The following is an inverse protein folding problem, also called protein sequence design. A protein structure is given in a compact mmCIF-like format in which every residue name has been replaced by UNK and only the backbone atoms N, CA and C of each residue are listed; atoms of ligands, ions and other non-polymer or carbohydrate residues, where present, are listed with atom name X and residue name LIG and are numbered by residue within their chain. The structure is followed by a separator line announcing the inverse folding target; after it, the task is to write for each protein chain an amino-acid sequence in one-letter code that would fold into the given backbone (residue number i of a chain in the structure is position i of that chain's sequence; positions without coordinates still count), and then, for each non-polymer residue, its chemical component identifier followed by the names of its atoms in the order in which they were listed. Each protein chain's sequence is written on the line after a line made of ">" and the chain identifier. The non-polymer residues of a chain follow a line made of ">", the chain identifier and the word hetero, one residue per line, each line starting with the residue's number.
data_IF_668618549905
#
_entry.id   IF_668618549905
#
_cell.length_a   1.000
_cell.length_b   1.000
_cell.length_c   1.000
_cell.angle_alpha   90.00
_cell.angle_beta   90.00
_cell.angle_gamma   90.00
#
_symmetry.space_group_name_H-M   'P 1'
#
loop_
_entity.id
_entity.type
_entity.pdbx_description
1 polymer ?
#
# COMPACT_ATOMS: atom_id res chain seq x y z
N UNK A 1 -1.06 27.41 -1.28
CA UNK A 1 -1.06 26.31 -0.46
C UNK A 1 -2.60 26.19 0.36
N UNK A 2 -3.03 25.34 0.33
CA UNK A 2 -4.46 25.17 0.44
C UNK A 2 -4.52 24.35 2.18
N UNK A 3 -4.30 25.72 3.06
CA UNK A 3 -4.66 25.31 4.80
C UNK A 3 -5.29 24.12 5.40
N UNK A 4 -6.27 23.83 4.55
CA UNK A 4 -7.30 23.17 4.86
C UNK A 4 -6.72 21.75 5.09
N UNK A 5 -5.62 21.20 4.52
CA UNK A 5 -4.71 20.07 4.45
C UNK A 5 -3.96 19.87 5.89
N UNK A 6 -3.19 20.93 6.71
CA UNK A 6 -2.19 20.82 7.83
C UNK A 6 -2.89 21.27 9.07
N UNK A 7 -4.01 20.77 9.33
CA UNK A 7 -5.03 20.96 10.57
C UNK A 7 -4.45 19.55 11.71
N UNK A 8 -4.85 19.90 12.56
CA UNK A 8 -4.69 19.08 13.76
C UNK A 8 -5.64 17.52 13.29
N UNK A 9 -4.91 16.47 14.26
CA UNK A 9 -6.39 15.19 13.91
C UNK A 9 -7.25 15.53 15.06
N UNK A 10 -8.03 14.77 14.57
CA UNK A 10 -9.62 14.84 15.03
C UNK A 10 -9.88 13.59 15.53
N UNK A 11 -10.46 13.79 16.50
CA UNK A 11 -10.89 12.25 17.91
C UNK A 11 -12.12 11.83 16.76
N UNK A 12 -12.58 12.84 15.59
CA UNK A 12 -13.52 11.75 14.74
C UNK A 12 -12.68 10.72 13.60
N UNK A 13 -11.53 11.01 13.44
CA UNK A 13 -10.60 10.91 12.82
C UNK A 13 -10.05 9.60 13.34
N UNK A 14 -9.54 9.59 14.50
CA UNK A 14 -9.31 8.32 15.41
C UNK A 14 -10.13 7.46 15.43
N UNK A 15 -11.42 8.06 15.92
CA UNK A 15 -12.68 6.80 15.90
C UNK A 15 -12.87 6.50 14.60
N UNK A 16 -12.56 6.94 13.76
CA UNK A 16 -13.13 6.22 12.34
C UNK A 16 -11.74 5.21 12.01
N UNK A 17 -10.96 5.50 11.55
CA UNK A 17 -9.64 4.63 11.75
C UNK A 17 -9.37 3.41 12.50
N UNK A 18 -10.05 3.71 14.04
CA UNK A 18 -10.16 2.46 14.97
C UNK A 18 -11.38 1.64 14.42
N UNK A 19 -12.50 2.02 14.22
CA UNK A 19 -13.59 1.25 13.54
C UNK A 19 -12.92 0.66 12.16
N UNK A 20 -12.54 0.93 11.15
CA UNK A 20 -11.72 -0.07 10.16
C UNK A 20 -10.78 -1.01 10.79
N UNK A 21 -10.13 -1.13 11.98
CA UNK A 21 -9.28 -2.11 12.52
C UNK A 21 -9.77 -3.45 12.48
N UNK A 22 -9.23 -4.23 12.00
CA UNK A 22 -10.39 -5.52 12.59
C UNK A 22 -9.43 -6.22 13.99
N UNK A 23 -10.12 -7.06 14.73
CA UNK A 23 -9.87 -7.59 15.84
C UNK A 23 -9.26 -8.76 15.43
N UNK A 24 -8.73 -9.80 16.45
CA UNK A 24 -8.58 -10.76 16.36
C UNK A 24 -6.81 -11.39 15.35
N UNK A 25 -5.96 -10.34 15.18
CA UNK A 25 -4.89 -10.19 14.21
C UNK A 25 -3.72 -10.47 15.08
N UNK A 26 -3.02 -11.02 14.41
CA UNK A 26 -1.50 -10.91 15.04
C UNK A 26 -0.77 -9.52 15.91
N UNK A 27 -0.30 -9.68 16.83
CA UNK A 27 -0.01 -8.46 17.46
C UNK A 27 1.53 -8.07 17.07
N UNK A 28 2.16 -6.93 16.78
CA UNK A 28 3.22 -6.33 16.72
C UNK A 28 4.12 -6.48 17.81
N UNK A 29 5.59 -6.21 17.78
CA UNK A 29 6.25 -6.43 18.78
C UNK A 29 5.95 -5.84 19.86
N UNK A 30 5.42 -4.62 20.06
CA UNK A 30 4.38 -4.38 21.66
C UNK A 30 3.79 -4.77 22.26
N UNK A 31 3.01 -5.63 21.62
CA UNK A 31 1.99 -6.93 22.29
C UNK A 31 1.02 -6.31 22.29
N UNK A 32 0.57 -4.67 21.83
CA UNK A 32 -0.79 -4.55 22.36
C UNK A 32 -2.12 -4.66 21.08
N UNK A 33 -2.90 -5.47 21.27
CA UNK A 33 -3.70 -5.79 20.09
C UNK A 33 -4.63 -4.82 20.42
N UNK A 34 -5.30 -4.59 19.58
CA UNK A 34 -6.72 -3.17 19.09
C UNK A 34 -7.66 -3.44 19.82
N UNK A 35 -7.97 -4.56 20.57
CA UNK A 35 -8.88 -4.83 21.42
C UNK A 35 -8.79 -3.90 22.40
N UNK A 36 -7.45 -3.77 23.10
CA UNK A 36 -7.32 -2.42 24.01
C UNK A 36 -7.80 -1.07 23.95
N UNK A 37 -7.53 -0.95 22.57
CA UNK A 37 -8.00 0.25 22.30
C UNK A 37 -9.35 1.02 22.19
N UNK A 38 -10.19 -0.57 21.79
CA UNK A 38 -11.61 -0.49 21.58
C UNK A 38 -12.48 -0.76 23.52
N UNK A 39 -11.67 -1.44 24.12
CA UNK A 39 -12.27 -1.71 25.07
C UNK A 39 -12.00 -0.34 26.44
N UNK A 40 -11.09 0.26 25.98
CA UNK A 40 -10.86 1.77 26.87
C UNK A 40 -12.04 2.87 26.30
N UNK A 41 -12.63 2.66 24.95
CA UNK A 41 -13.40 3.69 25.03
C UNK A 41 -12.78 5.10 24.54
N UNK A 42 -14.22 5.95 24.54
CA UNK A 42 -13.67 7.44 24.62
C UNK A 42 -12.44 8.18 24.98
N UNK A 43 -11.80 7.34 26.33
CA UNK A 43 -10.66 7.82 27.04
C UNK A 43 -9.56 7.71 25.83
N UNK A 44 -9.25 6.03 25.42
CA UNK A 44 -8.51 5.74 24.42
C UNK A 44 -8.66 6.75 23.21
N UNK A 45 -9.42 7.27 22.52
CA UNK A 45 -9.70 8.12 21.34
C UNK A 45 -8.81 9.33 22.24
N UNK A 46 -9.21 10.33 22.95
CA UNK A 46 -8.56 11.38 23.21
C UNK A 46 -6.97 11.02 23.44
N UNK A 47 -6.24 10.09 24.56
CA UNK A 47 -4.95 9.52 24.63
C UNK A 47 -4.87 9.62 23.22
N UNK A 48 -5.00 8.74 22.02
CA UNK A 48 -4.60 8.76 21.00
C UNK A 48 -4.46 9.79 19.85
N UNK A 49 -5.65 10.96 19.89
CA UNK A 49 -5.18 12.17 19.29
C UNK A 49 -4.50 12.61 19.62
N UNK A 50 -3.81 12.85 21.04
CA UNK A 50 -2.88 13.92 21.43
C UNK A 50 -1.79 13.56 21.18
N UNK A 51 -1.71 11.57 21.34
CA UNK A 51 -0.06 11.50 20.89
C UNK A 51 0.01 11.57 19.31
N UNK A 52 -1.21 11.54 18.33
CA UNK A 52 -0.80 11.59 16.83
C UNK A 52 -0.77 12.94 16.83
N UNK A 53 -1.36 13.73 17.56
CA UNK A 53 -1.25 15.25 16.97
C UNK A 53 0.25 15.62 17.75
N UNK A 54 1.15 15.14 18.46
CA UNK A 54 2.27 15.55 18.54
C UNK A 54 3.22 15.00 17.49
N UNK A 55 3.03 13.73 17.36
CA UNK A 55 3.72 12.85 16.73
C UNK A 55 3.13 13.96 14.96
N UNK A 56 2.53 14.08 14.89
CA UNK A 56 2.16 15.61 13.50
C UNK A 56 2.67 16.35 13.64
N UNK A 57 2.59 17.46 14.71
CA UNK A 57 3.78 19.06 15.08
C UNK A 57 5.14 18.49 14.86
N UNK A 58 6.15 17.11 15.46
CA UNK A 58 7.42 17.21 15.43
C UNK A 58 7.44 16.06 14.15
N UNK A 59 6.55 15.59 13.77
CA UNK A 59 7.41 15.31 12.40
C UNK A 59 7.88 13.45 12.77
N UNK A 60 8.18 13.34 14.05
CA UNK A 60 8.38 12.33 14.30
C UNK A 60 7.65 10.80 15.45
N UNK A 61 8.08 10.17 14.76
CA UNK A 61 7.22 8.67 15.49
C UNK A 61 7.71 7.96 16.50
N UNK A 62 7.15 7.37 17.56
CA UNK A 62 7.88 6.46 18.60
C UNK A 62 8.95 5.62 17.98
N UNK A 63 10.06 5.54 19.00
CA UNK A 63 11.10 4.58 18.12
C UNK A 63 10.73 3.50 18.28
N UNK A 64 9.77 3.03 19.42
CA UNK A 64 9.53 1.53 19.37
C UNK A 64 8.48 1.06 18.23
N UNK A 65 8.00 1.74 17.42
CA UNK A 65 7.41 1.82 16.32
C UNK A 65 8.07 1.38 14.84
N UNK A 66 9.39 1.70 14.89
CA UNK A 66 10.67 1.26 14.06
C UNK A 66 10.69 -0.07 13.64
N UNK A 67 10.37 -0.91 14.85
CA UNK A 67 10.54 -2.15 15.08
C UNK A 67 9.76 -3.36 14.39
N UNK A 68 9.52 -4.37 13.95
CA UNK A 68 8.42 -5.37 13.34
C UNK A 68 9.25 -6.57 13.47
N UNK A 69 7.83 -7.41 12.94
CA UNK A 69 8.31 -8.92 13.53
C UNK A 69 7.85 -9.41 11.61
N UNK A 70 8.65 -10.06 11.16
CA UNK A 70 8.68 -10.52 9.65
C UNK A 70 8.56 -12.13 9.96
N UNK A 71 6.95 -12.37 9.98
CA UNK A 71 6.79 -14.23 9.63
C UNK A 71 6.45 -14.40 8.32
N UNK A 72 7.67 -15.90 7.92
CA UNK A 72 7.58 -16.22 6.83
C UNK A 72 6.47 -17.08 6.51
N UNK A 73 5.60 -17.04 5.60
CA UNK A 73 4.85 -18.15 5.46
C UNK A 73 4.51 -18.73 4.11
N UNK A 74 4.43 -20.25 4.30
CA UNK A 74 4.91 -20.53 2.75
C UNK A 74 4.00 -20.79 1.81
N UNK A 75 4.14 -20.50 0.65
CA UNK A 75 3.11 -20.07 -0.48
C UNK A 75 2.21 -21.94 -1.31
N UNK A 76 2.49 -22.83 -0.33
CA UNK A 76 2.16 -24.27 -0.51
C UNK A 76 2.58 -24.93 -1.93
N UNK A 77 3.71 -24.00 -2.83
CA UNK A 77 4.22 -24.58 -3.64
C UNK A 77 6.08 -24.64 -3.96
N UNK A 78 6.59 -25.63 -4.45
CA UNK A 78 8.03 -25.60 -4.70
C UNK A 78 8.64 -25.85 -3.58
N UNK A 79 9.73 -26.16 -3.18
CA UNK A 79 10.70 -26.67 -2.07
C UNK A 79 10.70 -26.15 -0.67
N UNK A 80 10.47 -26.25 0.47
CA UNK A 80 10.28 -25.55 1.95
C UNK A 80 11.44 -25.16 1.76
N UNK A 81 12.77 -25.11 1.51
CA UNK A 81 13.91 -25.04 1.91
C UNK A 81 14.02 -23.86 0.96
N UNK A 82 13.54 -23.32 0.46
CA UNK A 82 13.69 -22.29 -0.92
C UNK A 82 12.88 -20.89 0.08
N UNK A 83 13.29 -20.17 0.35
CA UNK A 83 13.19 -18.34 1.04
C UNK A 83 12.27 -18.04 -0.35
N UNK A 84 12.51 -17.90 -1.30
CA UNK A 84 11.35 -17.68 -2.83
C UNK A 84 10.00 -18.26 -2.41
N UNK A 85 9.83 -19.07 -1.58
CA UNK A 85 8.72 -19.93 -1.82
C UNK A 85 7.70 -19.78 -0.37
N UNK A 86 8.78 -18.70 0.44
CA UNK A 86 7.65 -17.75 1.15
C UNK A 86 7.46 -16.38 0.62
N UNK A 87 5.61 -15.89 1.73
CA UNK A 87 5.90 -14.50 1.72
C UNK A 87 6.31 -13.69 2.83
N UNK A 88 6.83 -13.16 3.13
CA UNK A 88 7.02 -12.25 4.80
C UNK A 88 5.95 -11.76 5.10
N UNK A 89 5.16 -11.25 6.11
CA UNK A 89 3.84 -10.68 6.49
C UNK A 89 5.02 -10.20 8.07
N UNK A 90 5.21 -8.83 7.90
CA UNK A 90 5.55 -7.86 8.60
C UNK A 90 3.98 -7.69 9.95
N UNK A 91 4.84 -8.23 11.24
CA UNK A 91 3.89 -7.93 12.29
C UNK A 91 4.40 -6.72 12.72
N UNK A 92 3.69 -5.05 12.45
CA UNK A 92 4.02 -4.12 13.12
C UNK A 92 2.33 -3.49 14.54
N UNK A 93 3.25 -2.62 15.03
CA UNK A 93 2.46 -2.54 15.78
C UNK A 93 1.12 -1.69 15.79
N UNK A 94 0.53 -2.48 16.74
CA UNK A 94 -1.30 -1.68 15.65
C UNK A 94 -1.96 -0.23 16.31
N UNK A 95 -1.18 -0.19 17.31
CA UNK A 95 -1.08 1.89 17.03
C UNK A 95 -0.52 2.31 16.85
N UNK A 96 0.43 2.39 15.50
CA UNK A 96 0.97 2.86 14.51
C UNK A 96 -0.14 2.03 13.28
N UNK A 97 -0.32 1.09 12.94
CA UNK A 97 -1.09 0.78 11.74
C UNK A 97 -2.50 2.12 11.89
N UNK A 98 -2.77 2.08 13.25
CA UNK A 98 -4.02 2.99 13.43
C UNK A 98 -3.54 4.63 13.18
N UNK A 99 -2.36 5.14 13.42
CA UNK A 99 -1.70 5.86 12.50
C UNK A 99 -1.90 6.23 11.32
N UNK A 100 -0.95 5.04 10.80
CA UNK A 100 -1.30 4.86 9.18
C UNK A 100 -2.38 5.18 8.64
N UNK A 101 -3.37 4.76 9.54
CA UNK A 101 -4.73 4.49 8.64
C UNK A 101 -5.51 6.17 9.01
N UNK A 102 -5.24 6.96 9.59
CA UNK A 102 -5.89 8.09 9.63
C UNK A 102 -4.75 9.44 8.59
N UNK A 103 -3.53 8.95 8.42
CA UNK A 103 -2.64 9.49 7.52
C UNK A 103 -3.05 9.46 6.22
N UNK A 104 -2.84 7.74 6.12
CA UNK A 104 -3.36 7.17 4.90
C UNK A 104 -5.00 7.81 4.42
N UNK A 105 -5.91 8.06 4.55
CA UNK A 105 -7.13 8.66 4.96
C UNK A 105 -7.13 9.83 4.58
N UNK A 106 -5.67 10.82 5.27
CA UNK A 106 -5.80 12.68 4.44
C UNK A 106 -5.39 12.65 3.12
N UNK A 107 -4.46 11.77 3.15
CA UNK A 107 -3.41 11.49 1.71
C UNK A 107 -4.34 11.09 0.67
N UNK A 108 -5.40 10.03 0.83
CA UNK A 108 -6.25 9.79 -0.60
C UNK A 108 -7.23 11.39 -0.12
N UNK A 109 -7.89 11.86 0.56
CA UNK A 109 -8.16 13.31 0.15
C UNK A 109 -8.13 14.07 -0.30
N UNK A 110 -6.31 13.77 -0.27
CA UNK A 110 -5.79 14.90 -1.38
C UNK A 110 -5.00 14.74 -2.59
N UNK A 111 -5.14 13.25 -2.61
CA UNK A 111 -4.55 12.85 -4.35
C UNK A 111 -5.81 12.15 -4.84
N UNK A 112 -5.57 11.68 -6.08
CA UNK A 112 -6.07 11.51 -6.91
C UNK A 112 -5.55 9.97 -7.91
N UNK A 113 -6.13 8.85 -7.84
CA UNK A 113 -5.26 7.78 -8.95
C UNK A 113 -6.14 7.52 -9.97
N UNK A 114 -5.67 7.72 -11.17
CA UNK A 114 -6.30 7.35 -12.32
C UNK A 114 -7.57 6.06 -12.00
N UNK A 115 -8.33 5.95 -12.90
CA UNK A 115 -9.21 4.85 -12.99
C UNK A 115 -8.88 3.80 -13.72
N UNK A 116 -7.66 3.54 -14.41
CA UNK A 116 -7.04 2.43 -14.35
C UNK A 116 -6.38 1.57 -13.53
N UNK A 117 -6.45 1.93 -12.01
CA UNK A 117 -6.33 1.14 -10.64
C UNK A 117 -7.14 0.49 -10.45
N UNK A 118 -7.50 -0.82 -10.78
CA UNK A 118 -8.06 -1.14 -9.91
C UNK A 118 -8.08 -1.77 -8.04
N UNK A 119 -6.35 -2.01 -8.35
CA UNK A 119 -5.88 -2.92 -6.97
C UNK A 119 -5.90 -1.79 -5.81
N UNK A 120 -6.36 -1.81 -4.79
CA UNK A 120 -5.85 -1.23 -3.61
C UNK A 120 -6.98 0.12 -3.28
N UNK A 121 -8.05 0.45 -4.43
CA UNK A 121 -8.87 1.67 -4.69
C UNK A 121 -10.20 0.86 -4.01
N UNK A 122 -10.89 1.94 -3.17
CA UNK A 122 -12.09 1.82 -3.16
C UNK A 122 -13.63 1.96 -4.09
N UNK A 123 -14.33 0.81 -3.98
CA UNK A 123 -15.15 0.33 -4.92
C UNK A 123 -14.46 -0.08 -6.19
N UNK A 124 -13.37 -0.67 -6.32
CA UNK A 124 -13.29 -1.11 -7.08
C UNK A 124 -12.80 -2.43 -7.02
N UNK A 125 -12.96 -3.83 -7.71
CA UNK A 125 -12.38 -5.22 -7.45
C UNK A 125 -11.98 -5.76 -9.00
N UNK A 126 -11.41 -6.79 -8.34
CA UNK A 126 -10.83 -7.82 -9.30
C UNK A 126 -12.05 -8.05 -10.49
N UNK A 127 -13.16 -8.41 -9.77
CA UNK A 127 -14.26 -9.11 -11.28
C UNK A 127 -14.62 -7.77 -12.13
N UNK A 128 -14.84 -6.69 -11.68
CA UNK A 128 -14.78 -4.99 -12.69
C UNK A 128 -14.18 -5.49 -13.55
N UNK A 129 -12.29 -5.70 -12.93
CA UNK A 129 -11.18 -5.52 -14.15
C UNK A 129 -11.36 -7.07 -15.18
N UNK A 130 -11.79 -8.25 -14.74
CA UNK A 130 -12.17 -9.16 -15.18
C UNK A 130 -13.25 -9.23 -16.30
N UNK A 131 -14.23 -8.45 -15.92
CA UNK A 131 -15.74 -8.46 -16.83
C UNK A 131 -15.47 -7.44 -17.68
N UNK A 132 -14.57 -6.60 -17.85
CA UNK A 132 -14.13 -5.47 -18.48
C UNK A 132 -13.19 -6.24 -19.52
N UNK A 133 -12.46 -6.90 -19.05
CA UNK A 133 -11.76 -7.94 -20.05
C UNK A 133 -12.55 -8.66 -20.86
N UNK A 134 -13.10 -9.16 -20.50
CA UNK A 134 -14.66 -10.62 -21.07
C UNK A 134 -15.26 -9.63 -22.05
N UNK A 135 -15.66 -8.45 -21.90
CA UNK A 135 -16.78 -7.79 -22.74
C UNK A 135 -15.97 -7.05 -23.98
N UNK A 136 -14.15 -6.65 -23.30
CA UNK A 136 -13.29 -6.28 -25.14
C UNK A 136 -13.36 -7.39 -25.61
N UNK A 137 -13.09 -8.62 -25.20
CA UNK A 137 -13.06 -10.15 -26.38
C UNK A 137 -14.22 -10.42 -26.71
N UNK A 138 -15.47 -10.48 -25.94
CA UNK A 138 -16.53 -10.85 -26.59
C UNK A 138 -16.74 -9.89 -27.81
N UNK A 139 -16.46 -8.71 -28.31
CA UNK A 139 -17.31 -7.72 -28.93
C UNK A 139 -15.93 -7.65 -29.97
N UNK A 140 -14.58 -8.07 -30.03
CA UNK A 140 -13.61 -8.58 -30.96
C UNK A 140 -14.06 -9.66 -31.71
N UNK A 141 -14.23 -10.25 -31.03
CA UNK A 141 -14.97 -11.63 -31.43
C UNK A 141 -15.94 -11.79 -32.30
N UNK A 142 -17.14 -10.85 -31.67
CA UNK A 142 -18.16 -10.70 -32.68
C UNK A 142 -17.72 -9.75 -33.59
N UNK A 143 -17.23 -8.83 -33.96
CA UNK A 143 -16.18 -7.97 -34.89
C UNK A 143 -15.62 -9.18 -35.92
N UNK A 144 -14.95 -10.68 -35.46
CA UNK A 144 -14.17 -10.76 -35.84
C UNK A 144 -12.49 -10.25 -36.58
N UNK A 145 -12.60 -9.31 -35.16
CA UNK A 145 -11.42 -8.79 -35.50
C UNK A 145 -10.38 -9.28 -34.31
N UNK A 146 -8.65 -9.00 -34.49
CA UNK A 146 -7.87 -9.56 -33.81
C UNK A 146 -7.76 -8.67 -32.37
N UNK A 147 -7.29 -9.15 -31.15
CA UNK A 147 -7.21 -8.39 -30.21
C UNK A 147 -6.02 -9.15 -29.37
N UNK A 148 -5.18 -7.51 -29.28
CA UNK A 148 -3.68 -8.25 -28.58
C UNK A 148 -3.99 -7.87 -26.91
N UNK A 149 -3.19 -8.50 -26.36
CA UNK A 149 -3.06 -8.21 -24.83
C UNK A 149 -1.59 -8.92 -24.33
N UNK A 150 -1.12 -8.47 -23.36
CA UNK A 150 -0.19 -8.46 -22.66
C UNK A 150 -0.83 -8.80 -21.24
N UNK A 151 -0.22 -9.55 -20.36
CA UNK A 151 -0.04 -9.72 -18.98
C UNK A 151 1.04 -9.35 -18.33
N UNK A 152 1.51 -8.85 -17.69
CA UNK A 152 2.49 -8.02 -16.61
C UNK A 152 2.39 -8.66 -15.65
N UNK A 153 3.11 -9.46 -14.97
CA UNK A 153 3.10 -9.50 -13.38
C UNK A 153 4.52 -9.00 -12.80
N UNK A 154 4.89 -8.12 -12.17
CA UNK A 154 5.83 -7.48 -11.51
C UNK A 154 6.38 -7.98 -10.42
N UNK A 155 7.74 -9.09 -10.53
CA UNK A 155 7.89 -10.10 -9.10
C UNK A 155 8.81 -9.56 -7.98
N UNK A 156 8.12 -9.38 -6.95
CA UNK A 156 8.12 -8.79 -5.65
C UNK A 156 8.25 -7.42 -5.77
N UNK A 157 7.71 -6.65 -6.97
CA UNK A 157 7.10 -5.34 -7.29
C UNK A 157 7.28 -4.44 -5.47
N UNK A 158 6.20 -4.54 -4.81
CA UNK A 158 6.06 -4.23 -3.57
C UNK A 158 7.09 -4.38 -2.45
N UNK A 159 7.72 -5.09 -2.71
CA UNK A 159 9.44 -5.25 -1.79
C UNK A 159 10.58 -4.75 -2.65
N UNK A 160 10.57 -4.25 -3.25
CA UNK A 160 11.82 -3.74 -4.90
C UNK A 160 11.70 -2.17 -4.64
N UNK A 161 9.82 -1.65 -4.35
CA UNK A 161 10.24 0.01 -4.42
C UNK A 161 10.70 0.53 -4.32
N UNK A 162 11.81 1.20 -4.97
CA UNK A 162 13.19 2.24 -4.44
C UNK A 162 12.04 2.88 -3.34
N UNK A 163 12.49 3.70 -2.39
CA UNK A 163 11.71 4.91 -1.17
C UNK A 163 12.04 5.90 -2.38
N UNK A 164 13.07 6.22 -3.05
CA UNK A 164 13.19 7.71 -3.86
C UNK A 164 11.91 7.88 -4.91
N UNK A 165 11.80 6.79 -5.65
CA UNK A 165 10.13 6.79 -6.31
C UNK A 165 9.26 6.75 -5.53
N UNK A 166 9.10 6.21 -4.46
CA UNK A 166 8.21 6.79 -3.65
C UNK A 166 8.00 8.01 -3.24
N UNK A 167 8.74 8.44 -2.91
CA UNK A 167 8.75 10.27 -2.33
C UNK A 167 8.78 10.78 -3.48
N UNK A 168 9.32 10.79 -4.77
CA UNK A 168 9.30 11.20 -5.91
C UNK A 168 7.49 11.02 -6.57
N UNK A 169 6.84 10.31 -6.83
CA UNK A 169 5.41 9.87 -6.97
C UNK A 169 4.50 10.46 -5.88
N UNK A 170 4.74 10.98 -4.71
CA UNK A 170 4.26 12.03 -3.45
C UNK A 170 3.67 13.09 -4.26
N UNK A 171 5.40 13.47 -4.90
CA UNK A 171 5.84 14.64 -4.67
C UNK A 171 4.98 15.05 -6.13
N UNK A 172 4.85 14.37 -7.19
CA UNK A 172 4.12 14.41 -8.34
C UNK A 172 2.81 14.35 -8.04
N UNK A 173 2.06 13.40 -6.97
CA UNK A 173 0.29 13.67 -6.91
C UNK A 173 0.32 14.98 -5.86
N UNK A 174 1.39 16.02 -5.93
CA UNK A 174 1.04 16.97 -4.80
C UNK A 174 0.63 16.45 -3.87
N UNK A 175 1.13 15.66 -3.20
CA UNK A 175 1.01 15.49 -1.40
C UNK A 175 1.88 16.73 -0.77
N UNK A 176 1.63 17.39 -0.08
CA UNK A 176 1.39 18.19 1.01
C UNK A 176 3.08 18.16 1.52
N UNK A 177 4.12 18.76 1.31
CA UNK A 177 5.66 18.24 2.31
C UNK A 177 5.38 18.13 3.43
N UNK A 178 4.49 18.58 4.57
CA UNK A 178 4.11 18.13 5.73
C UNK A 178 3.80 16.22 5.67
N UNK A 179 3.18 15.61 4.77
CA UNK A 179 2.76 14.65 4.87
C UNK A 179 4.13 13.83 4.37
N UNK A 180 4.44 14.15 3.44
CA UNK A 180 5.74 13.41 2.53
C UNK A 180 6.69 13.24 4.01
N UNK A 181 7.08 14.45 4.42
CA UNK A 181 8.25 14.37 5.96
C UNK A 181 7.61 13.53 6.93
N UNK A 182 6.34 13.48 7.39
CA UNK A 182 5.81 12.28 8.25
C UNK A 182 5.67 11.04 7.63
N UNK A 183 5.67 10.38 6.06
CA UNK A 183 5.73 9.23 5.57
C UNK A 183 7.08 8.55 5.71
N UNK A 184 8.41 9.67 5.57
CA UNK A 184 9.46 9.49 5.47
C UNK A 184 9.75 9.18 6.62
N UNK A 185 9.81 9.63 7.77
CA UNK A 185 10.19 9.47 9.36
C UNK A 185 9.58 7.68 9.66
N UNK A 186 8.04 7.51 9.26
CA UNK A 186 7.76 6.01 9.09
C UNK A 186 8.34 5.32 8.32
N UNK A 187 9.26 5.30 7.54
CA UNK A 187 10.32 4.38 6.61
C UNK A 187 12.10 4.49 7.25
N UNK A 188 11.99 5.88 7.95
CA UNK A 188 13.08 6.18 8.34
C UNK A 188 13.41 5.24 9.80
N UNK A 189 15.15 4.50 9.76
CA UNK A 189 15.81 3.46 10.26
C UNK A 189 14.73 2.74 10.97
N UNK A 190 14.05 1.95 10.12
CA UNK A 190 13.20 0.86 10.33
C UNK A 190 14.24 -0.23 10.52
N UNK A 191 13.94 -1.75 11.20
CA UNK A 191 14.41 -2.68 11.78
C UNK A 191 13.21 -3.93 11.74
N UNK A 192 13.52 -5.14 11.32
CA UNK A 192 12.59 -6.13 11.16
C UNK A 192 13.59 -7.20 11.87
N UNK A 193 12.96 -8.53 12.58
CA UNK A 193 13.71 -9.94 13.20
C UNK A 193 12.54 -10.53 12.59
N UNK A 194 12.86 -11.39 12.23
CA UNK A 194 12.49 -12.81 11.31
C UNK A 194 11.91 -13.76 12.28
N UNK A 195 10.73 -13.90 12.74
CA UNK A 195 10.18 -15.14 13.24
C UNK A 195 10.52 -16.92 12.85
N UNK A 196 10.98 -17.08 13.57
CA UNK A 196 11.63 -18.48 12.85
C UNK A 196 10.69 -20.18 14.67
N UNK A 197 10.69 -21.06 13.81
CA UNK A 197 10.32 -21.84 15.00
C UNK A 197 11.58 -21.85 16.37
N UNK A 198 12.79 -21.60 16.25
CA UNK A 198 13.65 -21.25 17.42
C UNK A 198 14.27 -20.05 18.63
N UNK A 199 12.69 -19.28 17.95
CA UNK A 199 12.72 -17.38 18.46
C UNK A 199 12.65 -16.86 16.82
N UNK A 200 13.12 -15.70 17.58
CA UNK A 200 13.23 -14.48 16.50
C UNK A 200 14.88 -14.07 16.36
N UNK A 201 15.01 -13.69 15.20
CA UNK A 201 16.64 -13.32 14.76
C UNK A 201 16.55 -12.16 15.45
N UNK A 202 18.10 -11.33 15.08
CA UNK A 202 18.66 -10.56 15.58
C UNK A 202 17.91 -9.28 14.35
N UNK A 203 18.04 -8.22 14.97
CA UNK A 203 17.08 -7.05 14.41
C UNK A 203 18.27 -6.80 13.13
N UNK A 204 17.80 -6.69 11.72
CA UNK A 204 18.39 -6.08 10.67
C UNK A 204 17.49 -4.50 9.95
N UNK A 205 18.11 -3.90 9.50
CA UNK A 205 17.73 -2.91 8.92
C UNK A 205 17.00 -3.26 7.35
N UNK A 206 15.66 -2.32 7.35
CA UNK A 206 14.97 -2.75 6.26
C UNK A 206 15.75 -0.81 5.34
N UNK A 207 16.27 -1.01 3.98
CA UNK A 207 16.24 0.29 3.22
C UNK A 207 15.68 0.39 2.26
N UNK A 208 14.86 -0.72 1.81
CA UNK A 208 14.39 -0.82 0.18
C UNK A 208 12.63 -1.37 0.62
N UNK A 209 11.63 -1.06 -0.55
CA UNK A 209 10.39 -1.49 -0.70
C UNK A 209 9.50 -1.51 0.66
N UNK A 210 8.15 -1.50 0.26
CA UNK A 210 7.03 -0.72 1.37
C UNK A 210 6.67 -2.29 2.35
N UNK A 211 6.20 -1.47 3.12
CA UNK A 211 6.19 -2.52 4.58
C UNK A 211 4.83 -3.73 4.17
N UNK A 212 4.63 -4.37 4.09
CA UNK A 212 3.95 -6.16 3.56
C UNK A 212 3.46 -5.55 5.17
N UNK A 213 1.80 -5.38 5.44
CA UNK A 213 1.11 -5.17 6.35
C UNK A 213 0.64 -3.71 6.99
N UNK A 214 1.50 -2.83 6.21
CA UNK A 214 0.75 -1.86 6.90
C UNK A 214 -0.33 -1.10 6.19
N UNK A 215 -0.83 -0.18 6.84
CA UNK A 215 -2.03 0.02 6.60
C UNK A 215 -1.94 1.50 4.96
N UNK A 216 -1.10 2.21 5.08
CA UNK A 216 -0.63 3.07 4.00
C UNK A 216 0.01 2.73 3.19
N UNK A 217 0.76 1.73 2.74
CA UNK A 217 1.48 0.83 2.09
C UNK A 217 0.71 0.55 0.98
N UNK A 218 -0.26 -0.08 1.18
CA UNK A 218 -1.11 -0.04 -0.70
C UNK A 218 -1.35 1.23 -1.37
N UNK A 219 -1.86 1.87 -0.44
CA UNK A 219 -1.83 3.21 -1.11
C UNK A 219 -0.60 3.65 -1.49
N UNK A 220 0.58 3.91 -0.88
CA UNK A 220 1.54 4.57 -1.43
C UNK A 220 2.25 3.76 -2.58
N UNK A 221 1.70 2.24 -3.23
CA UNK A 221 2.12 2.04 -3.91
C UNK A 221 1.34 1.59 -5.46
N UNK A 222 -0.27 2.14 -5.02
CA UNK A 222 -0.93 2.84 -5.69
C UNK A 222 -0.45 4.25 -6.63
N UNK A 223 -0.34 4.79 -5.68
CA UNK A 223 0.43 6.16 -6.20
C UNK A 223 2.29 5.85 -6.94
N UNK A 224 2.49 5.10 -6.61
CA UNK A 224 3.38 4.70 -7.82
C UNK A 224 3.40 4.17 -9.00
N UNK A 225 2.97 3.18 -8.84
CA UNK A 225 2.26 2.46 -10.24
C UNK A 225 1.44 3.42 -11.33
N UNK A 226 0.64 4.32 -10.91
CA UNK A 226 -0.28 5.56 -11.05
C UNK A 226 0.54 6.47 -11.81
N UNK A 227 1.88 7.05 -11.14
CA UNK A 227 2.63 7.88 -11.89
C UNK A 227 4.16 6.89 -12.91
N UNK A 228 4.43 5.67 -12.45
CA UNK A 228 5.51 4.96 -13.28
C UNK A 228 4.59 4.73 -14.90
N UNK A 229 3.35 4.65 -14.56
CA UNK A 229 2.33 3.56 -15.83
C UNK A 229 1.66 4.73 -16.07
N UNK A 230 2.00 6.15 -16.27
CA UNK A 230 1.37 7.44 -16.40
C UNK A 230 1.41 7.62 -17.95
N UNK A 231 2.53 7.34 -18.73
CA UNK A 231 2.34 7.44 -20.36
C UNK A 231 2.09 6.37 -20.91
N UNK A 232 2.01 5.37 -20.69
CA UNK A 232 1.19 3.96 -21.54
C UNK A 232 -0.49 4.41 -20.80
N UNK A 233 -0.63 4.74 -19.80
CA UNK A 233 -2.54 5.06 -19.45
C UNK A 233 -3.10 5.57 -20.59
N UNK A 234 -4.37 4.51 -21.13
CA UNK A 234 -5.14 5.18 -21.81
C UNK A 234 -6.35 5.31 -21.29
N UNK A 235 -7.49 5.35 -22.17
CA UNK A 235 -8.87 4.73 -21.91
C UNK A 235 -9.31 3.46 -21.85
N UNK A 236 -9.72 2.78 -20.23
CA UNK A 236 -10.23 1.29 -19.75
C UNK A 236 -10.72 1.02 -21.03
N UNK A 237 -10.40 -0.13 -21.72
CA UNK A 237 -9.97 -1.19 -20.91
C UNK A 237 -8.76 -1.37 -21.77
N UNK A 238 -8.20 -0.46 -22.30
CA UNK A 238 -6.63 -0.63 -22.92
C UNK A 238 -5.25 -0.43 -22.52
N UNK A 239 -5.40 0.05 -20.94
CA UNK A 239 -4.79 0.00 -19.92
C UNK A 239 -5.37 -0.16 -18.69
N UNK A 240 -5.12 -1.31 -18.17
CA UNK A 240 -5.55 -1.65 -16.50
C UNK A 240 -4.48 -2.20 -15.67
N UNK A 241 -4.71 -1.45 -14.45
CA UNK A 241 -3.66 -2.05 -12.99
C UNK A 241 -4.55 -2.56 -11.95
N UNK A 242 -4.06 -3.51 -11.56
CA UNK A 242 -4.28 -4.16 -10.19
C UNK A 242 -3.22 -4.71 -9.62
N UNK A 243 -2.73 -3.73 -8.58
CA UNK A 243 -1.68 -4.02 -7.69
C UNK A 243 -0.37 -3.70 -8.95
N UNK A 244 0.30 -4.57 -8.66
CA UNK A 244 1.94 -4.73 -9.51
C UNK A 244 1.09 -5.77 -10.77
N UNK A 245 -0.37 -6.47 -10.69
CA UNK A 245 -0.42 -6.74 -12.24
C UNK A 245 -0.75 -5.46 -13.27
N UNK A 246 -0.17 -5.32 -14.53
CA UNK A 246 -0.46 -4.67 -15.75
C UNK A 246 -1.31 -5.53 -16.89
N UNK A 247 -1.97 -4.55 -17.20
CA UNK A 247 -2.65 -5.54 -18.72
C UNK A 247 -2.51 -4.38 -19.68
N UNK A 248 -1.77 -4.73 -20.72
CA UNK A 248 -2.14 -3.92 -21.98
C UNK A 248 -3.03 -4.55 -22.90
N UNK A 249 -3.39 -3.51 -23.31
CA UNK A 249 -4.44 -4.12 -24.97
C UNK A 249 -4.24 -3.15 -25.94
N UNK A 250 -4.51 -3.59 -27.14
CA UNK A 250 -4.17 -2.81 -28.41
C UNK A 250 -4.96 -4.05 -29.23
N UNK A 251 -5.59 -2.82 -30.81
CA UNK A 251 -5.78 -4.18 -31.59
C UNK A 251 -4.98 -4.55 -32.73
N UNK A 252 -4.11 -4.00 -32.42
CA UNK A 252 -2.78 -4.43 -33.03
C UNK A 252 -1.24 -5.09 -31.74
N UNK A 253 -0.57 -5.76 -32.62
CA UNK A 253 0.82 -6.41 -31.95
C UNK A 253 1.38 -4.85 -32.25
N UNK A 254 1.73 -4.20 -32.90
CA UNK A 254 2.60 -3.22 -33.31
C UNK A 254 1.99 -2.04 -31.91
N UNK A 255 0.94 -2.02 -31.59
CA UNK A 255 0.52 -1.12 -30.73
C UNK A 255 0.90 -1.79 -29.02
N UNK A 256 0.76 -2.87 -29.11
CA UNK A 256 1.06 -3.36 -27.43
C UNK A 256 2.33 -3.72 -27.34
N UNK A 257 3.46 -3.66 -28.51
CA UNK A 257 4.56 -3.51 -28.77
C UNK A 257 5.40 -2.14 -28.10
N UNK A 258 4.65 -1.03 -28.45
CA UNK A 258 4.95 0.32 -28.42
C UNK A 258 4.45 0.44 -26.82
N UNK A 259 3.45 0.11 -26.60
CA UNK A 259 3.28 0.23 -24.86
C UNK A 259 4.24 -0.32 -24.07
N UNK A 260 4.89 -0.93 -24.28
CA UNK A 260 5.86 -2.31 -23.59
C UNK A 260 7.25 -1.21 -23.83
N UNK A 261 7.47 -0.36 -24.83
CA UNK A 261 8.74 0.19 -25.24
C UNK A 261 9.06 1.63 -24.34
N UNK A 262 7.61 1.71 -23.92
CA UNK A 262 7.29 3.47 -22.64
C UNK A 262 7.83 2.81 -21.30
#
# INVERSE_FOLDING_TARGET
>A
MNKRFVRRIQEAEVKEALKRMKGGKAMGPDCIPIEVWRGLGDKAIVWLTNLFNLIFRSNKMPEEWRRSILVPIFKNKGDVQSCTNYRGIKLMSHTMKLWERVIEHRVRGMTRVTKNQFGFMPGRSTMEAIFLVRQLMERYKEQKKDLHMVFIDLEKAYDKVPRNVMWWALEKHKVPTKYITLIKDMYDNVVTSVRTSDGDTDDFPIKIGLHQGSALSPYLFALVMDEVTRDIQGDIPWCMLFADDVVLVDDSRAGVNRKLEL
#
